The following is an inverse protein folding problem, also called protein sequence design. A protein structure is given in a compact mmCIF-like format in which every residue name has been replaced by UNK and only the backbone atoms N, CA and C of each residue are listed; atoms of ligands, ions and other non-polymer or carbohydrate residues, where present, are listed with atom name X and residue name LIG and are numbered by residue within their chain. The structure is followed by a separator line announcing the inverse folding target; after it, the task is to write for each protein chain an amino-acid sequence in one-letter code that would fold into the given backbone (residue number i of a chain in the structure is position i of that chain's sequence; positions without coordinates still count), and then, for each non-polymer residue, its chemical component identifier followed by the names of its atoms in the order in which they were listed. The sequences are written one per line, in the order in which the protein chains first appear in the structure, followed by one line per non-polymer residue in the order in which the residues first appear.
data_IF_056748940264
#
_entry.id   IF_056748940264
#
_cell.length_a   1.000
_cell.length_b   1.000
_cell.length_c   1.000
_cell.angle_alpha   90.00
_cell.angle_beta   90.00
_cell.angle_gamma   90.00
#
_symmetry.space_group_name_H-M   'P 1'
#
loop_
_entity.id
_entity.type
_entity.pdbx_description
1 polymer ?
#
# COMPACT_ATOMS: atom_id res chain seq x y z
N UNK A 1 9.15 -56.91 -13.40
CA UNK A 1 9.40 -55.49 -12.63
C UNK A 1 10.03 -54.53 -12.98
N UNK A 2 10.86 -54.50 -14.43
CA UNK A 2 11.31 -53.30 -14.72
C UNK A 2 10.86 -52.18 -15.64
N UNK A 3 9.47 -52.81 -15.93
CA UNK A 3 8.50 -51.94 -17.06
C UNK A 3 7.80 -50.60 -15.83
N UNK A 4 7.63 -51.09 -14.82
CA UNK A 4 6.88 -49.96 -13.79
C UNK A 4 7.69 -49.24 -13.32
N UNK A 5 9.18 -49.62 -12.67
CA UNK A 5 9.89 -48.83 -12.47
C UNK A 5 10.41 -47.89 -13.62
N UNK A 6 9.93 -48.19 -15.19
CA UNK A 6 10.67 -46.76 -16.10
C UNK A 6 9.36 -45.73 -16.30
N UNK A 7 8.29 -46.80 -16.27
CA UNK A 7 7.00 -45.68 -16.30
C UNK A 7 6.72 -44.41 -15.41
N UNK A 8 6.89 -45.14 -14.02
CA UNK A 8 7.13 -44.15 -12.49
C UNK A 8 8.23 -43.08 -12.88
N UNK A 9 9.30 -43.37 -13.50
CA UNK A 9 10.18 -42.44 -13.55
C UNK A 9 10.02 -41.42 -14.57
N UNK A 10 9.29 -41.92 -15.60
CA UNK A 10 8.47 -40.40 -16.39
C UNK A 10 7.74 -40.02 -15.77
N UNK A 11 6.82 -40.40 -15.48
CA UNK A 11 5.93 -39.43 -14.62
C UNK A 11 6.09 -38.64 -13.74
N UNK A 12 7.75 -39.19 -12.99
CA UNK A 12 8.23 -37.86 -12.27
C UNK A 12 8.74 -37.08 -12.82
N UNK A 13 9.67 -37.19 -13.79
CA UNK A 13 10.21 -36.32 -14.79
C UNK A 13 9.57 -35.52 -15.60
N UNK A 14 8.29 -35.96 -15.79
CA UNK A 14 6.91 -35.12 -16.55
C UNK A 14 6.28 -34.15 -15.20
N UNK A 15 6.23 -34.70 -14.10
CA UNK A 15 5.31 -33.60 -13.22
C UNK A 15 6.84 -32.46 -13.00
N UNK A 16 8.15 -32.94 -12.91
CA UNK A 16 8.85 -31.84 -12.37
C UNK A 16 9.08 -30.61 -13.85
N UNK A 17 8.66 -31.31 -14.92
CA UNK A 17 8.58 -30.66 -15.87
C UNK A 17 7.44 -30.16 -16.11
N UNK A 18 6.55 -30.00 -15.73
CA UNK A 18 5.21 -28.87 -15.87
C UNK A 18 5.27 -28.03 -14.61
N UNK A 19 5.84 -28.81 -13.39
CA UNK A 19 6.49 -27.55 -12.11
C UNK A 19 7.47 -26.78 -12.94
N UNK A 20 8.35 -26.92 -13.86
CA UNK A 20 8.94 -25.64 -14.24
C UNK A 20 8.64 -24.95 -15.40
N UNK A 21 7.73 -25.19 -16.18
CA UNK A 21 7.11 -24.72 -16.91
C UNK A 21 6.11 -23.60 -16.50
N UNK A 22 5.61 -23.16 -15.51
CA UNK A 22 4.80 -22.24 -14.59
C UNK A 22 5.95 -21.09 -14.44
N UNK A 23 6.70 -20.46 -15.04
CA UNK A 23 7.65 -19.89 -14.93
C UNK A 23 7.43 -19.08 -16.22
N UNK A 24 6.94 -17.54 -15.93
CA UNK A 24 6.98 -16.84 -17.10
C UNK A 24 5.80 -16.48 -18.20
N UNK A 25 4.61 -16.17 -17.38
CA UNK A 25 4.13 -14.49 -17.70
C UNK A 25 4.42 -13.57 -16.54
N UNK A 26 5.37 -13.17 -17.10
CA UNK A 26 5.78 -11.87 -16.97
C UNK A 26 4.63 -10.84 -17.29
N UNK A 27 3.71 -10.94 -16.61
CA UNK A 27 3.08 -9.15 -16.92
C UNK A 27 3.83 -8.04 -16.51
N UNK A 28 4.03 -7.14 -17.41
CA UNK A 28 5.08 -5.98 -17.31
C UNK A 28 4.27 -5.05 -16.29
N UNK A 29 4.38 -5.46 -15.11
CA UNK A 29 3.75 -4.57 -13.77
C UNK A 29 4.17 -3.47 -13.17
N UNK A 30 5.58 -3.20 -13.73
CA UNK A 30 7.12 -2.36 -13.55
C UNK A 30 7.22 -1.66 -14.84
N UNK A 31 6.72 -0.56 -14.85
CA UNK A 31 7.60 0.68 -15.59
C UNK A 31 8.63 1.54 -15.35
N UNK A 32 9.90 1.19 -14.97
CA UNK A 32 10.88 1.86 -14.24
C UNK A 32 11.40 2.90 -14.99
N UNK A 33 10.75 3.95 -15.85
CA UNK A 33 11.66 4.78 -16.48
C UNK A 33 12.69 5.81 -16.09
N UNK A 34 12.71 6.41 -14.64
CA UNK A 34 13.25 6.72 -13.64
C UNK A 34 13.82 6.00 -13.10
N UNK A 35 14.17 5.05 -13.15
CA UNK A 35 15.03 4.12 -12.17
C UNK A 35 15.47 4.19 -10.73
N UNK A 36 13.76 4.24 -10.31
CA UNK A 36 13.64 4.85 -8.90
C UNK A 36 13.45 3.49 -7.99
N UNK A 37 12.80 2.22 -8.52
CA UNK A 37 12.76 1.07 -8.40
C UNK A 37 14.39 0.21 -7.94
N UNK A 38 14.02 -0.43 -6.74
CA UNK A 38 15.35 -1.35 -6.16
C UNK A 38 14.49 -2.92 -6.13
N UNK A 39 15.45 -3.33 -5.69
CA UNK A 39 15.04 -5.18 -6.47
C UNK A 39 14.15 -5.51 -5.73
N UNK A 40 14.27 -5.11 -4.05
CA UNK A 40 12.95 -5.40 -3.24
C UNK A 40 11.96 -5.46 -3.79
N UNK A 41 11.62 -4.10 -4.10
CA UNK A 41 10.60 -3.05 -4.42
C UNK A 41 9.88 -4.22 -5.94
N UNK A 42 10.99 -4.77 -6.47
CA UNK A 42 10.47 -5.09 -8.32
C UNK A 42 10.01 -6.61 -7.55
N UNK A 43 10.30 -7.30 -7.21
CA UNK A 43 10.50 -9.26 -6.33
C UNK A 43 8.87 -8.68 -4.88
N UNK A 44 8.73 -7.57 -4.83
CA UNK A 44 7.22 -7.52 -3.80
C UNK A 44 6.08 -7.39 -5.17
N UNK A 45 6.19 -6.44 -6.58
CA UNK A 45 5.64 -6.17 -7.11
C UNK A 45 5.21 -7.41 -7.77
N UNK A 46 6.27 -8.26 -8.70
CA UNK A 46 5.92 -9.29 -9.03
C UNK A 46 5.66 -10.58 -8.13
N UNK A 47 5.84 -10.76 -7.48
CA UNK A 47 4.92 -11.56 -6.44
C UNK A 47 3.62 -11.80 -6.31
N UNK A 48 3.05 -10.38 -5.79
CA UNK A 48 1.94 -10.05 -5.65
C UNK A 48 1.14 -9.71 -6.84
N UNK A 49 1.59 -9.64 -8.02
CA UNK A 49 0.91 -9.81 -9.18
C UNK A 49 0.66 -10.86 -9.56
N UNK A 50 1.99 -11.69 -9.31
CA UNK A 50 1.78 -13.02 -9.61
C UNK A 50 0.67 -14.32 -8.91
N UNK A 51 0.59 -13.37 -7.81
CA UNK A 51 -0.39 -14.29 -7.09
C UNK A 51 -2.09 -14.02 -7.34
N UNK A 52 -2.12 -13.01 -7.75
CA UNK A 52 -3.48 -12.29 -8.28
C UNK A 52 -3.85 -13.21 -9.70
N UNK A 53 -2.75 -13.41 -10.60
CA UNK A 53 -2.71 -14.53 -11.78
C UNK A 53 -3.80 -15.93 -11.05
N UNK A 54 -4.14 -16.06 -9.94
CA UNK A 54 -3.89 -17.51 -9.29
C UNK A 54 -5.65 -16.81 -8.81
N UNK A 55 -6.18 -16.09 -8.78
CA UNK A 55 -7.54 -15.58 -8.45
C UNK A 55 -8.80 -15.86 -9.31
N UNK A 56 -9.46 -16.12 -9.14
CA UNK A 56 -10.89 -15.43 -10.11
C UNK A 56 -10.54 -14.46 -10.76
N UNK A 57 -10.63 -12.65 -10.17
CA UNK A 57 -10.96 -12.08 -10.75
C UNK A 57 -9.67 -11.42 -11.41
N UNK A 58 -8.42 -11.84 -11.40
CA UNK A 58 -7.08 -11.17 -11.38
C UNK A 58 -6.81 -10.14 -11.76
N UNK A 59 -6.74 -9.38 -10.39
CA UNK A 59 -6.78 -8.12 -10.44
C UNK A 59 -4.69 -7.17 -10.69
N UNK A 60 -4.53 -6.29 -11.09
CA UNK A 60 -3.23 -5.65 -11.31
C UNK A 60 -3.10 -4.84 -10.15
N UNK A 61 -1.82 -4.62 -10.22
CA UNK A 61 -1.28 -3.30 -9.41
C UNK A 61 0.17 -2.91 -10.21
N UNK A 62 -0.42 -1.89 -10.82
CA UNK A 62 1.14 -1.60 -12.30
C UNK A 62 1.71 -0.49 -11.62
N UNK A 63 3.24 -0.43 -11.59
CA UNK A 63 3.75 0.88 -10.91
C UNK A 63 4.97 1.25 -12.15
N UNK A 64 4.19 2.42 -12.55
CA UNK A 64 5.01 3.19 -13.38
C UNK A 64 5.64 4.68 -12.97
N UNK A 65 6.90 4.47 -13.21
CA UNK A 65 8.06 5.80 -12.69
C UNK A 65 8.33 6.85 -13.71
N UNK A 66 8.45 7.85 -14.13
CA UNK A 66 8.41 8.90 -15.25
C UNK A 66 8.98 10.00 -15.09
N UNK A 67 10.37 10.30 -16.17
CA UNK A 67 11.24 10.99 -15.88
C UNK A 67 10.88 12.87 -15.97
N UNK A 68 9.16 12.71 -15.36
CA UNK A 68 8.66 13.98 -15.72
C UNK A 68 7.20 14.41 -14.50
N UNK A 69 6.54 15.72 -14.66
CA UNK A 69 5.44 15.54 -13.51
C UNK A 69 4.16 16.07 -13.94
N UNK A 70 4.29 16.54 -15.34
CA UNK A 70 2.99 16.41 -15.84
C UNK A 70 2.40 15.18 -16.55
N UNK A 71 0.77 15.10 -17.05
CA UNK A 71 0.51 13.91 -17.72
C UNK A 71 0.47 12.36 -16.97
N UNK A 72 0.26 12.54 -15.53
CA UNK A 72 0.87 11.01 -14.77
C UNK A 72 -0.51 10.49 -15.10
N UNK A 73 -1.44 10.26 -15.90
CA UNK A 73 -2.57 9.99 -16.30
C UNK A 73 -2.26 8.60 -17.08
N UNK A 74 -2.64 7.23 -16.76
CA UNK A 74 -2.34 6.50 -17.44
C UNK A 74 -2.69 6.19 -18.87
N UNK A 75 -2.34 6.05 -20.05
CA UNK A 75 -3.19 6.06 -21.44
C UNK A 75 -3.79 4.88 -21.73
N UNK A 76 -3.85 3.87 -20.81
CA UNK A 76 -5.09 2.97 -20.90
C UNK A 76 -5.78 3.10 -19.74
N UNK A 77 -6.21 3.50 -18.72
CA UNK A 77 -7.08 3.83 -17.47
C UNK A 77 -8.31 3.15 -17.81
N UNK A 78 -8.90 3.76 -18.50
CA UNK A 78 -10.42 3.69 -19.03
C UNK A 78 -10.62 2.17 -19.67
N UNK A 79 -9.79 1.83 -20.37
CA UNK A 79 -9.78 0.31 -21.26
C UNK A 79 -9.42 -0.69 -20.29
N UNK A 80 -8.63 -0.71 -19.11
CA UNK A 80 -8.52 -1.34 -18.33
C UNK A 80 -9.48 -1.76 -17.24
N UNK A 81 -9.32 -3.25 -16.69
CA UNK A 81 -10.00 -3.47 -15.60
C UNK A 81 -9.57 -4.14 -14.57
N UNK A 82 -10.43 -3.94 -13.41
CA UNK A 82 -9.09 -4.85 -12.03
C UNK A 82 -8.11 -4.27 -12.05
N UNK A 83 -7.13 -2.72 -12.54
CA UNK A 83 -6.26 -2.75 -12.86
C UNK A 83 -6.32 -1.17 -11.77
N UNK A 84 -5.31 -1.28 -10.48
CA UNK A 84 -4.56 -0.20 -9.82
C UNK A 84 -3.75 0.25 -10.35
N UNK A 85 -3.12 1.60 -10.74
CA UNK A 85 -1.82 2.20 -11.05
C UNK A 85 -1.17 3.34 -10.02
N UNK A 86 -0.14 2.97 -9.77
CA UNK A 86 0.81 3.75 -9.26
C UNK A 86 1.97 4.21 -9.17
N UNK A 87 1.50 5.60 -10.10
CA UNK A 87 2.45 6.88 -11.07
C UNK A 87 3.39 7.45 -10.12
N UNK A 88 4.50 7.55 -10.48
CA UNK A 88 5.38 8.38 -9.68
C UNK A 88 5.98 9.00 -10.98
N UNK A 89 6.17 10.63 -10.78
CA UNK A 89 6.59 11.75 -11.60
C UNK A 89 7.61 12.05 -10.55
N UNK A 90 9.07 11.82 -11.79
CA UNK A 90 10.06 12.53 -11.01
C UNK A 90 10.58 13.31 -11.71
N UNK A 91 11.17 14.92 -11.64
CA UNK A 91 11.62 16.36 -12.53
C UNK A 91 12.27 16.57 -11.38
N UNK A 92 13.77 17.18 -11.79
CA UNK A 92 14.81 17.37 -10.54
C UNK A 92 14.68 16.77 -9.25
N UNK A 93 14.69 17.68 -8.08
CA UNK A 93 14.20 17.44 -7.01
C UNK A 93 12.77 17.22 -6.61
N UNK A 94 11.92 17.16 -7.04
CA UNK A 94 10.64 16.65 -7.27
C UNK A 94 9.86 15.81 -7.86
N UNK A 95 8.99 15.04 -6.73
CA UNK A 95 8.61 13.64 -6.75
C UNK A 95 7.15 14.25 -6.76
N UNK A 96 6.09 13.54 -6.99
CA UNK A 96 4.71 13.36 -7.11
C UNK A 96 4.16 11.85 -7.58
N UNK A 97 3.65 11.55 -6.50
CA UNK A 97 3.44 10.15 -6.30
C UNK A 97 1.64 9.75 -6.59
N UNK A 98 0.66 9.46 -7.72
CA UNK A 98 -0.70 9.81 -7.66
C UNK A 98 -1.06 7.92 -7.74
N UNK A 99 -2.57 7.79 -7.40
CA UNK A 99 -2.64 6.52 -7.66
C UNK A 99 -4.38 6.67 -8.14
N UNK A 100 -4.25 5.80 -9.15
CA UNK A 100 -5.65 5.69 -10.36
C UNK A 100 -5.82 3.99 -10.38
N UNK A 101 -7.32 4.02 -10.45
CA UNK A 101 -7.46 2.74 -10.54
C UNK A 101 -8.79 2.72 -11.53
N UNK A 102 -8.82 1.46 -12.48
CA UNK A 102 -9.84 1.34 -12.80
C UNK A 102 -11.76 1.38 -12.43
N UNK A 103 -12.64 1.80 -13.21
CA UNK A 103 -13.89 2.23 -12.55
C UNK A 103 -13.91 1.10 -11.77
N UNK A 104 -14.00 -0.36 -11.87
CA UNK A 104 -14.37 -1.27 -10.69
C UNK A 104 -14.15 -1.28 -9.31
N UNK A 105 -12.96 -0.77 -9.29
CA UNK A 105 -11.82 -0.53 -8.38
C UNK A 105 -12.10 0.56 -7.22
N UNK A 106 -12.66 1.80 -7.94
CA UNK A 106 -13.16 3.01 -7.78
C UNK A 106 -13.87 3.10 -6.40
N UNK A 107 -14.83 2.03 -5.57
CA UNK A 107 -14.82 1.70 -4.18
C UNK A 107 -13.78 1.62 -3.55
N UNK A 108 -12.89 0.98 -3.46
CA UNK A 108 -11.61 0.47 -2.77
C UNK A 108 -10.55 1.36 -3.26
N UNK A 109 -10.73 3.05 -4.08
CA UNK A 109 -9.68 3.96 -4.00
C UNK A 109 -10.54 5.10 -4.14
N UNK A 110 -11.17 5.73 -3.16
CA UNK A 110 -11.97 6.69 -3.27
C UNK A 110 -10.72 7.92 -2.91
N UNK A 111 -11.39 9.19 -3.61
CA UNK A 111 -10.26 10.50 -2.91
C UNK A 111 -9.94 10.55 -1.60
N UNK A 112 -10.31 9.88 -0.68
CA UNK A 112 -10.08 9.78 0.71
C UNK A 112 -9.03 8.71 0.77
N UNK A 113 -9.05 7.39 0.83
CA UNK A 113 -8.58 6.63 0.55
C UNK A 113 -7.00 6.68 0.15
N UNK A 114 -7.29 6.87 -1.21
CA UNK A 114 -5.72 7.47 -2.41
C UNK A 114 -4.67 8.53 -1.11
N UNK A 115 -5.45 9.45 -0.56
CA UNK A 115 -4.79 10.82 0.09
C UNK A 115 -4.11 10.36 1.16
N UNK A 116 -4.76 9.47 1.93
CA UNK A 116 -4.26 8.62 3.34
C UNK A 116 -3.18 8.35 3.22
N UNK A 117 -3.09 7.33 1.93
CA UNK A 117 -1.81 5.96 1.96
C UNK A 117 -0.70 6.77 1.04
N UNK A 118 -1.17 7.66 0.84
CA UNK A 118 0.06 8.96 0.13
C UNK A 118 0.43 9.67 1.06
N UNK A 119 -0.03 10.58 1.84
CA UNK A 119 -0.23 10.70 3.39
C UNK A 119 0.96 9.95 4.01
N UNK A 120 0.71 9.00 4.36
CA UNK A 120 1.01 7.88 5.23
C UNK A 120 2.64 7.57 5.07
N UNK A 121 2.87 7.22 3.80
CA UNK A 121 4.20 7.04 2.77
C UNK A 121 4.88 8.46 2.78
N UNK A 122 4.47 9.64 3.04
CA UNK A 122 4.36 10.87 2.52
C UNK A 122 6.48 11.21 2.62
N UNK A 123 6.78 10.91 3.76
CA UNK A 123 8.13 11.30 4.54
C UNK A 123 9.03 10.36 3.57
N UNK A 124 8.58 9.23 3.27
CA UNK A 124 9.87 8.19 2.97
C UNK A 124 9.73 8.72 1.52
N UNK A 125 8.75 8.85 0.48
CA UNK A 125 8.35 9.65 -0.89
C UNK A 125 8.71 10.25 -1.24
N UNK A 126 9.81 11.54 -0.55
CA UNK A 126 9.83 12.71 -0.58
C UNK A 126 11.31 12.73 -0.43
N UNK A 127 12.02 11.44 0.09
CA UNK A 127 13.05 11.29 0.12
C UNK A 127 14.17 10.63 -1.16
N UNK A 128 15.23 11.75 -0.96
CA UNK A 128 16.30 11.48 -2.32
C UNK A 128 17.02 10.08 -2.37
N UNK A 129 17.16 9.90 -1.07
CA UNK A 129 17.99 8.23 -0.59
C UNK A 129 16.94 7.01 -1.02
N UNK A 130 17.83 6.51 -2.45
CA UNK A 130 16.44 5.68 -3.19
C UNK A 130 16.07 4.48 -2.03
N UNK A 131 16.77 3.80 -1.32
CA UNK A 131 16.21 3.28 0.22
C UNK A 131 15.30 3.47 0.56
N UNK A 132 15.36 4.56 1.04
CA UNK A 132 14.28 5.76 1.72
C UNK A 132 13.03 5.46 1.11
N UNK A 133 12.91 5.99 -0.25
CA UNK A 133 12.28 6.24 -0.81
C UNK A 133 11.16 4.67 -1.51
N UNK A 134 12.25 3.99 -1.71
CA UNK A 134 11.62 2.94 -2.14
C UNK A 134 10.59 1.95 -0.86
N UNK A 135 11.04 2.49 0.40
CA UNK A 135 10.32 2.04 1.59
C UNK A 135 9.17 2.43 1.84
N UNK A 136 8.73 3.64 1.04
CA UNK A 136 7.55 4.54 0.68
C UNK A 136 6.90 3.42 -0.23
N UNK A 137 6.77 3.49 -1.09
CA UNK A 137 6.79 3.02 -2.35
C UNK A 137 6.06 1.66 -2.39
N UNK A 138 7.01 0.61 -1.35
CA UNK A 138 6.92 -0.73 -0.91
C UNK A 138 5.34 -0.24 -0.12
N UNK A 139 5.62 0.63 0.75
CA UNK A 139 4.18 1.04 1.67
C UNK A 139 2.54 1.23 0.83
N UNK A 140 3.31 2.17 -0.06
CA UNK A 140 2.23 2.49 -1.36
C UNK A 140 1.65 1.43 -1.97
N UNK A 141 2.36 0.51 -2.83
CA UNK A 141 2.02 -1.00 -2.96
C UNK A 141 1.17 -1.44 -2.40
N UNK A 142 1.36 -2.06 -0.74
CA UNK A 142 1.15 -3.09 0.53
C UNK A 142 -0.32 -2.61 0.25
N UNK A 143 -0.54 -1.30 0.50
CA UNK A 143 -1.55 -0.47 0.87
C UNK A 143 -2.99 -0.73 -0.36
N UNK A 144 -2.07 -0.77 -1.44
CA UNK A 144 -2.94 -0.89 -2.92
C UNK A 144 -3.65 -2.02 -2.85
N UNK A 145 -2.59 -3.54 -2.50
CA UNK A 145 -2.99 -4.74 -2.66
C UNK A 145 -3.79 -4.86 -1.44
N UNK A 146 -3.67 -4.31 -0.29
CA UNK A 146 -4.94 -4.60 0.87
C UNK A 146 -6.20 -4.22 0.51
N UNK A 147 -6.46 -3.11 -0.11
CA UNK A 147 -7.81 -2.21 -0.57
C UNK A 147 -8.61 -3.30 -1.06
N UNK A 148 -7.64 -4.08 -2.88
CA UNK A 148 -7.80 -4.82 -3.46
C UNK A 148 -8.42 -6.02 -3.11
N UNK A 149 -7.42 -6.64 -2.18
CA UNK A 149 -7.78 -7.62 -1.46
C UNK A 149 -8.99 -7.83 -0.66
N UNK A 150 -9.84 -6.81 0.29
CA UNK A 150 -10.65 -6.36 0.67
C UNK A 150 -11.75 -6.42 -0.15
N UNK A 151 -11.22 -5.58 -1.15
CA UNK A 151 -12.32 -5.30 -2.29
C UNK A 151 -12.84 -7.07 -2.74
N UNK A 152 -12.18 -7.91 -2.64
CA UNK A 152 -12.61 -8.99 -3.57
C UNK A 152 -12.67 -10.20 -2.63
N UNK A 153 -12.29 -9.46 -1.31
CA UNK A 153 -12.73 -10.62 -0.26
C UNK A 153 -11.47 -11.47 0.21
N UNK A 154 -10.14 -11.27 -0.83
CA UNK A 154 -9.30 -12.17 -0.31
C UNK A 154 -8.17 -12.39 0.51
N UNK A 155 -7.98 -13.42 1.17
CA UNK A 155 -7.50 -13.92 2.17
C UNK A 155 -5.71 -13.01 2.17
N UNK A 156 -5.65 -12.11 3.54
CA UNK A 156 -4.37 -11.38 3.51
C UNK A 156 -3.33 -12.04 3.79
N UNK A 157 -2.42 -11.27 2.93
CA UNK A 157 -1.14 -12.38 3.10
C UNK A 157 0.30 -11.16 3.71
N UNK A 158 1.55 -11.86 3.01
CA UNK A 158 3.10 -11.01 3.69
C UNK A 158 3.11 -10.38 3.17
N UNK A 159 2.56 -9.39 1.81
CA UNK A 159 2.39 -8.32 1.54
C UNK A 159 1.77 -7.57 1.81
N UNK A 160 0.50 -7.44 2.51
CA UNK A 160 -0.46 -6.78 3.05
C UNK A 160 -0.25 -6.19 4.23
N UNK A 161 -0.77 -5.26 4.60
CA UNK A 161 -0.75 -3.86 5.73
C UNK A 161 -1.46 -4.93 6.50
N UNK A 162 -0.77 -5.16 7.87
CA UNK A 162 -0.93 -5.14 8.87
C UNK A 162 -2.13 -4.73 9.73
N UNK A 163 -3.08 -4.94 10.38
CA UNK A 163 -4.32 -4.07 11.14
C UNK A 163 -3.63 -2.90 11.31
N UNK A 164 -2.45 -2.89 12.37
CA UNK A 164 -2.37 -1.40 12.82
C UNK A 164 -1.96 -0.46 11.84
N UNK A 165 -1.46 -0.86 10.39
CA UNK A 165 -1.14 0.17 9.62
C UNK A 165 -2.00 0.34 8.93
N UNK A 166 -2.94 -0.66 8.17
CA UNK A 166 -4.01 -0.09 8.19
C UNK A 166 -5.08 0.78 8.87
N UNK A 167 -5.34 0.54 10.05
CA UNK A 167 -5.77 1.81 11.01
C UNK A 167 -5.22 3.37 10.78
N UNK A 168 -4.19 3.11 10.41
CA UNK A 168 -3.47 4.29 10.44
C UNK A 168 -3.86 5.19 8.90
N UNK A 169 -4.27 4.48 8.06
CA UNK A 169 -5.07 4.80 6.84
C UNK A 169 -6.29 4.83 7.03
N UNK A 170 -7.07 4.05 7.89
CA UNK A 170 -8.52 4.76 7.46
C UNK A 170 -8.54 5.37 8.96
N UNK A 171 -7.92 5.46 9.88
CA UNK A 171 -8.02 6.70 11.22
C UNK A 171 -6.91 7.70 11.08
N UNK A 172 -6.40 8.04 10.09
CA UNK A 172 -5.36 9.47 10.17
C UNK A 172 -5.29 10.42 11.24
N UNK A 173 -5.92 10.58 11.72
CA UNK A 173 -6.24 11.74 13.21
C UNK A 173 -6.34 10.73 14.24
N UNK A 174 -6.72 9.49 14.54
CA UNK A 174 -6.72 9.09 16.00
C UNK A 174 -5.42 9.37 16.64
N UNK A 175 -5.69 9.98 17.75
CA UNK A 175 -5.09 10.13 19.01
C UNK A 175 -4.36 8.77 19.65
N UNK A 176 -3.69 8.54 20.25
CA UNK A 176 -3.47 6.93 21.01
C UNK A 176 -4.09 7.01 22.20
N UNK A 177 -4.85 6.43 22.54
CA UNK A 177 -5.76 6.20 23.46
C UNK A 177 -4.86 6.87 24.77
N UNK A 178 -4.03 6.33 24.96
CA UNK A 178 -3.34 6.89 26.58
C UNK A 178 -2.75 8.68 25.96
N UNK A 179 -2.93 9.34 24.54
CA UNK A 179 -2.52 10.78 24.74
C UNK A 179 -3.99 11.19 24.89
N UNK A 180 -5.24 10.80 24.36
CA UNK A 180 -6.54 11.20 24.76
C UNK A 180 -6.68 11.64 26.10
N UNK A 181 -6.41 9.87 27.46
CA UNK A 181 -6.53 10.13 28.48
C UNK A 181 -5.55 11.20 28.79
N UNK A 182 -4.57 11.77 28.52
CA UNK A 182 -3.41 12.67 29.03
C UNK A 182 -4.31 14.48 28.77
N UNK A 183 -4.95 14.52 27.62
CA UNK A 183 -5.77 15.56 27.45
C UNK A 183 -6.65 16.12 28.60
N UNK A 184 -7.28 14.87 28.63
CA UNK A 184 -8.60 15.15 29.19
C UNK A 184 -8.27 14.98 30.92
N UNK A 185 -7.18 14.29 31.73
CA UNK A 185 -6.73 15.18 33.28
C UNK A 185 -6.19 16.44 33.11
N UNK A 186 -5.06 16.79 31.72
CA UNK A 186 -4.87 17.98 32.09
C UNK A 186 -5.80 18.89 31.89
N UNK A 187 -6.64 18.82 31.04
CA UNK A 187 -7.77 20.18 31.12
C UNK A 187 -8.50 19.99 32.21
N UNK A 188 -9.21 18.90 32.91
CA UNK A 188 -9.62 18.51 34.09
C UNK A 188 -8.90 19.30 35.30
N UNK A 189 -7.76 18.95 34.90
CA UNK A 189 -6.84 19.36 36.23
C UNK A 189 -7.23 21.08 35.71
N UNK A 190 -6.74 22.01 35.14
CA UNK A 190 -6.77 23.46 34.81
C UNK A 190 -7.90 24.02 35.29
N UNK A 191 -9.06 23.03 34.88
CA UNK A 191 -10.52 23.49 34.74
C UNK A 191 -10.58 23.67 36.41
N UNK A 192 -10.46 22.62 37.51
CA UNK A 192 -10.39 22.71 39.05
C UNK A 192 -9.24 23.86 39.28
N UNK A 193 -8.17 23.83 39.26
CA UNK A 193 -7.30 24.88 39.71
C UNK A 193 -8.18 26.25 39.13
N UNK A 194 -8.65 26.61 38.35
CA UNK A 194 -9.32 27.69 38.00
C UNK A 194 -10.30 28.16 38.77
N UNK A 195 -11.61 27.49 38.90
CA UNK A 195 -12.59 26.91 39.88
C UNK A 195 -11.98 26.95 41.36
N UNK A 196 -11.09 26.80 41.54
CA UNK A 196 -10.21 27.08 43.02
C UNK A 196 -9.81 28.28 43.27
N UNK A 197 -9.46 29.07 42.53
CA UNK A 197 -8.76 30.35 42.37
C UNK A 197 -10.07 31.09 42.42
N UNK A 198 -10.92 31.13 41.87
CA UNK A 198 -11.99 31.97 41.45
C UNK A 198 -13.03 31.75 42.86
N UNK A 199 -13.35 30.38 43.58
CA UNK A 199 -13.63 30.42 45.14
C UNK A 199 -13.15 30.85 46.00
N UNK A 200 -11.54 30.86 46.14
CA UNK A 200 -10.79 31.38 46.92
C UNK A 200 -10.75 33.09 46.64
N UNK A 201 -10.87 33.87 45.44
CA UNK A 201 -11.38 35.01 45.72
C UNK A 201 -12.69 35.32 45.53
N UNK A 202 -13.84 35.00 45.85
CA UNK A 202 -14.81 34.77 46.24
C UNK A 202 -15.19 35.35 48.09
N UNK A 203 -14.36 34.22 48.38
CA UNK A 203 -14.55 34.38 49.82
C UNK A 203 -13.70 35.27 50.50
N UNK A 204 -12.69 36.00 49.96
CA UNK A 204 -11.99 37.32 50.62
C UNK A 204 -12.60 38.15 50.10
N UNK A 205 -13.52 38.77 49.46
CA UNK A 205 -14.69 39.74 49.51
C UNK A 205 -15.95 39.85 50.09
N UNK A 206 -15.84 38.93 50.92
CA UNK A 206 -17.31 39.15 52.67
C UNK A 206 -16.07 39.43 53.37
#
# INVERSE_FOLDING_TARGET
MKKTKIINLFIFIFSIGVFLTSTAFIQDNLKDYANLTDQKTRQLIAEKNNRYLQTKEEPRIVVITLNRLDNLTPSRLNKTKRTAYIVVGQKDKRRELQIYSSKDLHSAFTAESRMNIIRLAGKDLRSHNKKQFNKGLRLVFRACATKIDQQYQYTLDKYDLTNAEQNKIDHPNRVALPIAFGIVILVGALIYFLKTIQNRNSKNKK
#
